data_IF_041687204698
#
_entry.id   IF_041687204698
#
_cell.length_a   1.000
_cell.length_b   1.000
_cell.length_c   1.000
_cell.angle_alpha   90.00
_cell.angle_beta   90.00
_cell.angle_gamma   90.00
#
_symmetry.space_group_name_H-M   'P 1'
#
loop_
_entity.id
_entity.type
_entity.pdbx_description
1 polymer ?
#
# COMPACT_ATOMS: atom_id res chain seq x y z
N UNK A 1 12.31 29.76 -19.50
CA UNK A 1 11.06 28.98 -19.70
C UNK A 1 11.04 27.45 -20.13
N UNK A 2 11.44 26.95 -18.87
CA UNK A 2 11.10 25.35 -18.41
C UNK A 2 9.87 25.25 -18.77
N UNK A 3 9.58 24.22 -19.56
CA UNK A 3 8.09 23.26 -19.36
C UNK A 3 7.99 22.80 -18.06
N UNK A 4 6.90 22.68 -17.43
CA UNK A 4 6.07 21.92 -17.02
C UNK A 4 6.24 20.37 -17.36
N UNK A 5 7.10 19.43 -16.40
CA UNK A 5 7.18 18.26 -16.40
C UNK A 5 5.53 17.88 -16.44
N UNK A 6 5.30 17.12 -17.81
CA UNK A 6 4.34 16.39 -17.97
C UNK A 6 3.53 15.59 -16.53
N UNK A 7 2.63 16.12 -15.75
CA UNK A 7 2.45 15.41 -14.37
C UNK A 7 1.29 13.90 -14.19
N UNK A 8 2.00 13.14 -15.46
CA UNK A 8 1.37 12.28 -16.37
C UNK A 8 0.81 11.15 -14.99
N UNK A 9 0.21 11.06 -14.27
CA UNK A 9 -0.19 9.92 -13.07
C UNK A 9 -0.42 8.80 -13.67
N UNK A 10 0.33 7.95 -13.29
CA UNK A 10 -0.16 6.49 -13.12
C UNK A 10 -2.12 6.56 -13.76
N UNK A 11 -2.34 5.44 -14.72
CA UNK A 11 -3.41 5.00 -14.86
C UNK A 11 -3.98 3.97 -13.63
N UNK A 12 -3.42 3.50 -13.25
CA UNK A 12 -3.74 2.95 -11.62
C UNK A 12 -2.49 2.66 -10.72
N UNK A 13 -3.05 2.31 -9.57
CA UNK A 13 -1.89 2.08 -8.46
C UNK A 13 -2.20 1.21 -7.48
N UNK A 14 -1.54 1.03 -6.06
CA UNK A 14 -1.69 0.01 -5.34
C UNK A 14 -1.57 1.08 -4.16
N UNK A 15 -2.61 1.64 -3.56
CA UNK A 15 -2.08 2.55 -2.41
C UNK A 15 -2.08 1.63 -0.61
N UNK A 16 -1.04 2.27 -0.86
CA UNK A 16 -0.51 1.22 0.61
C UNK A 16 -1.05 1.50 1.97
N UNK A 17 -1.59 0.82 3.07
CA UNK A 17 -2.52 1.23 4.35
C UNK A 17 -2.32 2.53 4.82
N UNK A 18 -1.14 2.99 4.94
CA UNK A 18 -0.66 4.52 5.35
C UNK A 18 -1.49 5.64 4.44
N UNK A 19 -1.16 5.27 3.02
CA UNK A 19 -1.82 6.39 2.81
C UNK A 19 -3.30 6.20 2.15
N UNK A 20 -4.23 5.18 2.20
CA UNK A 20 -5.59 5.03 2.17
C UNK A 20 -5.53 5.63 3.55
N UNK A 21 -5.31 5.42 4.56
CA UNK A 21 -5.64 6.22 6.14
C UNK A 21 -5.15 7.87 5.76
N UNK A 22 -4.63 8.20 5.34
CA UNK A 22 -4.42 9.81 4.91
C UNK A 22 -4.82 10.30 3.93
N UNK A 23 -5.83 9.71 3.46
CA UNK A 23 -6.15 9.94 1.83
C UNK A 23 -7.00 11.47 1.46
N UNK A 24 -7.51 12.01 2.91
CA UNK A 24 -8.17 12.98 2.79
C UNK A 24 -7.20 14.11 2.91
N UNK A 25 -5.82 14.02 3.43
CA UNK A 25 -4.57 14.79 3.19
C UNK A 25 -4.23 15.22 2.07
N UNK A 26 -4.26 14.11 1.04
CA UNK A 26 -3.60 14.19 -0.21
C UNK A 26 -3.96 14.81 -1.29
N UNK A 27 -2.83 15.64 -2.02
CA UNK A 27 -3.49 16.23 -3.58
C UNK A 27 -3.91 14.90 -4.56
N UNK A 28 -5.17 14.95 -4.93
CA UNK A 28 -5.77 14.35 -6.11
C UNK A 28 -4.45 13.73 -7.00
N UNK A 29 -3.84 15.18 -7.16
CA UNK A 29 -2.70 15.01 -8.41
C UNK A 29 -1.27 14.16 -8.16
N UNK A 30 -0.94 13.83 -6.38
CA UNK A 30 -0.15 12.42 -6.17
C UNK A 30 -0.50 11.49 -6.31
N UNK A 31 -2.05 11.04 -6.43
CA UNK A 31 -2.73 9.54 -6.50
C UNK A 31 -2.91 9.02 -8.20
N UNK A 32 -3.05 7.36 -8.10
CA UNK A 32 -3.73 7.09 -9.48
C UNK A 32 -4.61 7.62 -10.08
N UNK A 33 -5.00 7.33 -11.11
CA UNK A 33 -6.30 7.88 -11.82
C UNK A 33 -7.50 6.86 -11.13
N UNK A 34 -6.83 5.73 -11.26
CA UNK A 34 -7.60 4.37 -10.32
C UNK A 34 -6.78 4.01 -9.43
N UNK A 35 -7.39 4.31 -8.03
CA UNK A 35 -6.62 3.70 -6.75
C UNK A 35 -7.53 2.53 -6.51
N UNK A 36 -6.41 1.37 -6.55
CA UNK A 36 -6.72 -0.01 -6.06
C UNK A 36 -6.15 0.27 -4.56
N UNK A 37 -7.12 -1.20 -3.98
CA UNK A 37 -6.60 -1.73 -2.48
C UNK A 37 -6.55 -3.31 -2.11
N UNK A 38 -5.67 -4.13 -1.40
CA UNK A 38 -5.59 -5.00 -1.43
C UNK A 38 -6.46 -5.77 -0.51
N UNK A 39 -6.20 -7.05 -0.03
CA UNK A 39 -6.86 -7.99 1.18
C UNK A 39 -5.98 -7.64 2.88
N UNK A 40 -4.41 -7.20 2.47
CA UNK A 40 -3.97 -7.15 3.63
C UNK A 40 -4.09 -5.20 4.10
N UNK A 41 -4.41 -4.47 3.71
CA UNK A 41 -4.70 -2.96 3.78
C UNK A 41 -5.95 -3.69 4.72
N UNK A 42 -7.52 -4.39 4.33
CA UNK A 42 -8.67 -4.86 5.20
C UNK A 42 -7.88 -5.54 6.31
N UNK A 43 -7.21 -5.90 6.69
CA UNK A 43 -6.31 -7.11 8.11
C UNK A 43 -5.86 -5.89 8.77
N UNK A 44 -5.25 -5.21 8.33
CA UNK A 44 -4.76 -4.14 9.04
C UNK A 44 -5.73 -2.99 9.80
N UNK A 45 -6.42 -2.55 9.02
CA UNK A 45 -7.31 -1.93 9.49
C UNK A 45 -8.67 -2.93 10.20
N UNK A 46 -8.82 -3.95 9.88
CA UNK A 46 -9.50 -4.81 11.17
C UNK A 46 -8.54 -4.78 12.74
N UNK A 47 -7.13 -4.69 12.54
CA UNK A 47 -6.37 -4.88 13.84
C UNK A 47 -6.86 -3.83 14.36
N UNK A 48 -6.89 -2.88 13.53
CA UNK A 48 -7.25 -1.08 14.10
C UNK A 48 -8.65 -1.01 14.73
N UNK A 49 -9.56 -1.97 14.33
CA UNK A 49 -10.41 -2.17 14.70
C UNK A 49 -10.87 -2.57 16.25
N UNK A 50 -10.37 -4.03 15.86
CA UNK A 50 -9.89 -4.78 17.03
C UNK A 50 -9.32 -4.21 18.38
N UNK A 51 -8.30 -3.32 18.25
CA UNK A 51 -7.75 -2.69 19.07
C UNK A 51 -8.02 -1.17 19.29
N UNK A 52 -9.42 -0.80 19.46
CA UNK A 52 -10.26 0.45 19.70
C UNK A 52 -10.55 0.61 20.96
N UNK A 53 -9.91 1.60 21.47
CA UNK A 53 -10.26 1.57 22.94
C UNK A 53 -11.73 1.99 23.62
N UNK A 54 -12.39 3.19 22.72
CA UNK A 54 -13.49 3.65 23.16
C UNK A 54 -14.60 3.29 22.06
N UNK A 55 -15.79 3.17 22.19
CA UNK A 55 -16.94 2.86 21.53
C UNK A 55 -16.63 4.48 20.32
N UNK A 56 -16.31 5.45 20.15
CA UNK A 56 -16.16 6.23 19.59
C UNK A 56 -15.04 5.87 18.39
N UNK A 57 -14.02 5.39 18.73
CA UNK A 57 -13.01 5.07 17.91
C UNK A 57 -13.51 4.12 16.80
N UNK A 58 -14.13 2.82 17.68
CA UNK A 58 -14.53 1.62 17.38
C UNK A 58 -15.57 2.13 16.35
N UNK A 59 -16.41 2.71 16.59
CA UNK A 59 -17.92 3.31 15.54
C UNK A 59 -16.99 3.80 14.03
N UNK A 60 -15.80 4.62 14.59
CA UNK A 60 -15.81 5.51 13.04
C UNK A 60 -14.72 4.63 12.38
N UNK A 61 -13.79 3.26 12.97
CA UNK A 61 -12.78 2.75 12.27
C UNK A 61 -13.92 1.76 11.76
N UNK A 62 -14.63 1.54 11.92
CA UNK A 62 -16.06 0.17 11.65
C UNK A 62 -16.31 1.06 10.38
N UNK A 63 -17.20 2.01 10.51
CA UNK A 63 -17.54 2.70 9.11
C UNK A 63 -16.76 2.57 8.24
N UNK A 64 -15.24 3.60 8.35
CA UNK A 64 -13.98 3.10 7.14
C UNK A 64 -14.12 2.24 6.93
N UNK A 65 -14.18 0.80 7.78
CA UNK A 65 -13.94 -0.44 7.01
C UNK A 65 -14.95 -0.54 5.98
N UNK A 66 -16.65 -0.69 6.17
CA UNK A 66 -17.33 -0.55 5.60
C UNK A 66 -17.63 0.02 4.46
N UNK A 67 -17.19 1.31 4.25
CA UNK A 67 -16.95 2.39 3.46
C UNK A 67 -15.88 1.77 2.22
N UNK A 68 -14.62 1.11 2.80
CA UNK A 68 -13.43 0.73 1.38
C UNK A 68 -14.42 -0.53 1.04
N UNK A 69 -14.58 -1.37 1.98
CA UNK A 69 -15.72 -2.72 0.87
C UNK A 69 -16.36 -2.26 0.11
N UNK A 70 -17.24 -1.22 0.00
CA UNK A 70 -18.08 -0.72 -0.65
C UNK A 70 -17.59 -0.38 -2.11
N UNK A 71 -16.87 0.32 -1.69
CA UNK A 71 -15.95 1.17 -2.43
C UNK A 71 -14.96 0.63 -3.73
N UNK A 72 -14.00 -0.52 -3.04
CA UNK A 72 -13.08 -1.22 -3.77
C UNK A 72 -13.15 -2.84 -3.85
N UNK A 73 -12.69 -3.52 -4.88
CA UNK A 73 -12.46 -4.61 -4.61
C UNK A 73 -10.69 -4.92 -4.68
N UNK A 74 -10.78 -5.60 -3.52
CA UNK A 74 -9.31 -5.66 -2.80
C UNK A 74 -8.73 -6.70 -3.73
N UNK A 75 -7.35 -6.27 -3.57
CA UNK A 75 -6.20 -7.47 -4.90
C UNK A 75 -6.20 -8.74 -3.52
N UNK A 76 -6.38 -9.71 -3.67
CA UNK A 76 -6.10 -11.09 -2.97
C UNK A 76 -4.49 -10.99 -2.91
N UNK A 77 -4.06 -11.61 -1.76
CA UNK A 77 -3.02 -11.99 -1.22
C UNK A 77 -3.01 -13.42 -1.72
N UNK A 78 -2.58 -13.94 -2.98
CA UNK A 78 -2.44 -15.27 -3.68
C UNK A 78 -1.49 -15.90 -3.27
N UNK A 79 -0.68 -17.21 -4.06
CA UNK A 79 0.09 -18.15 -3.79
C UNK A 79 1.61 -17.47 -5.00
N UNK A 80 0.68 -16.23 -6.04
CA UNK A 80 2.03 -15.49 -6.48
C UNK A 80 2.52 -14.36 -5.86
N UNK A 81 1.81 -13.70 -5.13
CA UNK A 81 2.16 -12.53 -4.51
C UNK A 81 3.24 -13.21 -3.16
N UNK A 82 2.80 -14.37 -2.98
CA UNK A 82 3.42 -15.05 -1.76
C UNK A 82 4.80 -15.70 -1.91
N UNK A 83 5.18 -15.88 -3.10
CA UNK A 83 6.29 -16.11 -3.82
C UNK A 83 7.05 -14.71 -4.19
N UNK A 84 6.49 -13.92 -4.97
CA UNK A 84 6.68 -12.76 -4.84
C UNK A 84 7.67 -12.00 -3.16
N UNK A 85 6.83 -12.08 -2.47
CA UNK A 85 7.27 -11.43 -0.98
C UNK A 85 8.76 -12.45 -0.56
N UNK A 86 8.90 -13.39 -1.16
CA UNK A 86 10.35 -14.07 -0.90
C UNK A 86 11.25 -13.51 -1.42
N UNK A 87 11.27 -13.18 -2.65
CA UNK A 87 12.22 -12.47 -3.63
C UNK A 87 12.46 -11.04 -2.73
N UNK A 88 11.54 -10.32 -2.56
CA UNK A 88 11.55 -8.80 -1.82
C UNK A 88 12.14 -8.68 -0.41
N UNK A 89 12.04 -9.78 -0.05
CA UNK A 89 12.29 -10.25 1.37
C UNK A 89 14.20 -10.34 1.49
N UNK A 90 14.55 -11.22 0.34
CA UNK A 90 15.46 -11.24 0.20
C UNK A 90 16.29 -9.91 -0.51
N UNK A 91 15.63 -9.40 -1.19
CA UNK A 91 16.10 -7.93 -1.66
C UNK A 91 16.37 -7.24 -0.32
N UNK A 92 15.66 -6.95 0.54
CA UNK A 92 15.49 -6.80 2.25
C UNK A 92 17.07 -6.68 2.85
N UNK A 93 17.32 -8.14 2.58
CA UNK A 93 18.22 -9.05 3.72
C UNK A 93 19.43 -8.65 2.50
N UNK A 94 19.74 -8.30 1.48
CA UNK A 94 20.83 -8.60 0.57
C UNK A 94 21.01 -6.99 0.95
N UNK A 95 20.32 -5.89 1.05
CA UNK A 95 20.29 -4.72 1.55
C UNK A 95 21.13 -4.45 2.99
N UNK A 96 20.87 -5.30 3.76
CA UNK A 96 21.30 -5.61 5.08
C UNK A 96 20.27 -5.19 6.16
N UNK A 97 18.90 -5.01 5.70
CA UNK A 97 18.51 -4.56 6.43
C UNK A 97 17.16 -6.16 6.94
N UNK A 98 16.44 -6.06 8.10
CA UNK A 98 15.83 -7.09 8.92
C UNK A 98 14.11 -6.97 7.86
N UNK A 99 13.65 -7.96 7.26
CA UNK A 99 12.67 -7.68 7.13
C UNK A 99 11.16 -7.76 7.45
N UNK A 100 11.61 -8.70 9.13
CA UNK A 100 10.52 -9.26 10.03
C UNK A 100 9.45 -7.79 10.61
N UNK A 101 10.38 -6.75 10.55
CA UNK A 101 9.22 -5.66 10.94
C UNK A 101 8.53 -4.90 10.44
N UNK A 102 9.00 -5.17 8.71
CA UNK A 102 8.19 -4.87 7.47
C UNK A 102 6.91 -5.61 7.13
N UNK A 103 6.95 -6.98 7.30
CA UNK A 103 6.47 -8.06 7.30
C UNK A 103 5.29 -8.26 6.17
N UNK A 104 4.29 -7.05 6.68
CA UNK A 104 3.07 -6.82 6.08
C UNK A 104 3.37 -5.80 4.66
N UNK A 105 4.02 -4.92 4.75
CA UNK A 105 4.12 -3.90 3.80
C UNK A 105 4.57 -4.82 2.93
N UNK A 106 5.80 -5.64 3.26
CA UNK A 106 6.32 -6.26 2.17
C UNK A 106 5.00 -7.59 1.42
N UNK A 107 4.49 -7.95 2.09
CA UNK A 107 3.14 -8.49 1.51
C UNK A 107 2.54 -7.34 0.78
N UNK A 108 1.96 -6.70 0.53
CA UNK A 108 1.50 -5.39 0.52
C UNK A 108 2.45 -4.80 -1.07
N UNK A 109 3.45 -4.88 -0.81
CA UNK A 109 4.58 -4.95 -2.04
C UNK A 109 4.57 -5.76 -3.09
N UNK A 110 4.58 -6.86 -2.66
CA UNK A 110 4.05 -8.47 -3.43
C UNK A 110 3.15 -8.34 -4.30
N UNK A 111 1.87 -7.88 -3.67
CA UNK A 111 0.53 -7.80 -4.75
C UNK A 111 0.54 -6.65 -5.29
N UNK A 112 1.39 -5.74 -5.34
CA UNK A 112 1.39 -4.25 -6.20
C UNK A 112 2.57 -4.99 -7.62
N UNK A 113 3.57 -5.57 -6.57
CA UNK A 113 4.78 -5.94 -7.68
C UNK A 113 4.14 -7.02 -8.86
N UNK A 114 3.34 -7.91 -8.31
CA UNK A 114 2.35 -9.43 -9.19
C UNK A 114 1.60 -8.99 -10.04
N UNK A 115 0.62 -7.46 -9.77
CA UNK A 115 -0.15 -6.99 -10.66
C UNK A 115 0.69 -6.01 -11.70
N UNK A 116 2.08 -5.54 -11.71
CA UNK A 116 1.97 -4.65 -12.61
C UNK A 116 2.42 -2.96 -11.82
N UNK A 117 1.30 -2.77 -10.72
CA UNK A 117 0.80 -1.65 -10.18
C UNK A 117 2.15 -0.62 -9.25
N UNK A 118 2.22 0.13 -9.38
CA UNK A 118 2.88 0.72 -8.56
C UNK A 118 2.13 1.02 -7.63
N UNK A 119 3.21 1.46 -6.36
CA UNK A 119 2.78 1.10 -4.73
C UNK A 119 3.13 2.57 -4.60
N UNK A 120 2.19 3.36 -4.16
CA UNK A 120 1.62 4.37 -3.13
C UNK A 120 1.80 4.26 -1.70
N UNK A 121 3.52 5.40 -1.48
CA UNK A 121 3.71 4.90 0.18
C UNK A 121 3.69 6.50 0.47
N UNK A 122 3.56 6.66 1.83
CA UNK A 122 4.20 7.64 2.85
C UNK A 122 5.40 6.73 3.48
N UNK A 123 6.05 5.58 3.54
CA UNK A 123 7.13 5.24 4.06
C UNK A 123 8.19 4.55 2.70
N UNK A 124 8.40 4.84 2.19
CA UNK A 124 9.37 4.64 1.34
C UNK A 124 10.60 3.74 1.69
N UNK A 125 11.28 4.70 2.51
CA UNK A 125 12.25 4.19 2.95
C UNK A 125 11.80 2.55 3.82
N UNK A 126 10.78 2.38 3.75
CA UNK A 126 10.91 0.66 3.99
C UNK A 126 11.20 -0.06 2.65
N UNK A 127 10.93 0.27 1.96
CA UNK A 127 11.25 -0.59 1.12
C UNK A 127 12.61 -0.90 -0.14
N UNK A 128 13.41 0.48 0.43
CA UNK A 128 14.09 0.40 0.15
C UNK A 128 15.19 -0.77 -0.39
N UNK A 129 15.45 -1.26 -1.42
CA UNK A 129 16.78 -2.31 -2.18
C UNK A 129 15.29 -3.04 -2.86
N UNK A 130 13.95 -2.85 -3.20
CA UNK A 130 13.37 -3.85 -4.32
C UNK A 130 13.17 -2.64 -4.97
N UNK A 131 13.41 -1.64 -5.59
CA UNK A 131 13.43 -1.01 -6.89
C UNK A 131 13.74 -1.67 -7.93
N UNK A 132 13.80 -2.94 -8.47
CA UNK A 132 14.08 -3.69 -9.52
C UNK A 132 12.98 -4.84 -9.72
N UNK A 133 12.02 -4.98 -8.49
CA UNK A 133 10.71 -5.51 -8.69
C UNK A 133 9.37 -4.75 -8.51
N UNK A 134 9.74 -3.42 -7.94
CA UNK A 134 8.78 -2.81 -7.38
C UNK A 134 9.03 -1.30 -7.91
N UNK A 135 7.96 -0.90 -8.42
CA UNK A 135 7.74 0.60 -8.90
C UNK A 135 6.94 1.29 -7.71
N UNK A 136 8.18 2.34 -6.83
CA UNK A 136 7.25 2.89 -5.98
C UNK A 136 6.47 4.58 -6.73
N UNK A 137 5.72 5.06 -5.64
CA UNK A 137 5.44 6.42 -5.28
C UNK A 137 5.33 6.70 -4.34
N UNK A 138 6.35 7.80 -4.02
CA UNK A 138 5.94 8.74 -2.53
C UNK A 138 5.21 9.13 -2.79
N UNK A 139 4.12 9.44 -1.48
CA UNK A 139 3.50 10.61 -1.14
C UNK A 139 3.22 11.30 0.02
#
# INVERSE_FOLDING_TARGET
MTEPVSNTRFPAGLLDTCVLIDLELLDQADLPIEPKICTLTLAELGLGIASAKTPETLALRTERMLELEHAFDPLPFCPTAARRFTSLAKLVVAAGRNPKPRKVDLMIAAIASVNDLPLYTRNPDDFRGTENLLTMVPV
#
